data_IF_211363687709
#
_entry.id   IF_211363687709
#
_cell.length_a   1.000
_cell.length_b   1.000
_cell.length_c   1.000
_cell.angle_alpha   90.00
_cell.angle_beta   90.00
_cell.angle_gamma   90.00
#
_symmetry.space_group_name_H-M   'P 1'
#
loop_
_entity.id
_entity.type
_entity.pdbx_description
1 polymer ?
#
# COMPACT_ATOMS: atom_id res chain seq x y z
N UNK A 1 -48.44 4.93 7.56
CA UNK A 1 -46.78 5.02 7.95
C UNK A 1 -46.09 3.20 7.70
N UNK A 2 -46.21 2.75 6.49
CA UNK A 2 -45.90 1.51 6.04
C UNK A 2 -44.31 1.66 5.73
N UNK A 3 -43.59 0.61 6.90
CA UNK A 3 -42.26 0.71 7.33
C UNK A 3 -42.20 -0.18 5.43
N UNK A 4 -41.25 0.45 4.69
CA UNK A 4 -40.73 -0.26 3.32
C UNK A 4 -39.85 -1.67 4.12
N UNK A 5 -40.37 -2.04 4.60
CA UNK A 5 -38.85 -3.59 4.89
C UNK A 5 -38.44 -4.24 3.63
N UNK A 6 -37.10 -4.32 3.31
CA UNK A 6 -37.16 -5.20 2.40
C UNK A 6 -37.30 -6.50 2.25
N UNK A 7 -38.19 -7.49 1.16
CA UNK A 7 -38.30 -8.50 0.92
C UNK A 7 -37.67 -9.27 1.87
N UNK A 8 -37.26 -10.88 2.63
CA UNK A 8 -37.02 -11.81 2.48
C UNK A 8 -36.79 -12.72 2.24
N UNK A 9 -35.86 -13.79 2.14
CA UNK A 9 -35.77 -15.77 2.24
C UNK A 9 -36.89 -15.55 2.67
N UNK A 10 -38.11 -15.60 3.65
CA UNK A 10 -38.82 -15.72 4.32
C UNK A 10 -40.15 -15.78 4.06
N UNK A 11 -40.18 -14.58 3.06
CA UNK A 11 -41.31 -13.70 1.93
C UNK A 11 -41.71 -14.28 1.10
N UNK A 12 -40.23 -14.97 -0.16
CA UNK A 12 -40.11 -16.05 -1.30
C UNK A 12 -40.75 -17.59 -0.63
N UNK A 13 -40.39 -17.71 0.67
CA UNK A 13 -40.78 -19.03 1.22
C UNK A 13 -42.68 -18.53 1.47
N UNK A 14 -42.92 -17.77 1.76
CA UNK A 14 -44.41 -17.40 2.08
C UNK A 14 -45.02 -17.81 1.00
N UNK A 15 -44.76 -17.40 -0.33
CA UNK A 15 -45.44 -16.73 -1.60
C UNK A 15 -45.39 -18.09 -2.69
N UNK A 16 -44.50 -19.13 -2.21
CA UNK A 16 -43.98 -19.95 -2.65
C UNK A 16 -44.69 -21.33 -2.55
N UNK A 17 -44.88 -21.09 -1.15
CA UNK A 17 -45.61 -22.02 -0.17
C UNK A 17 -44.09 -23.37 -0.55
N UNK A 18 -42.65 -22.94 -0.76
CA UNK A 18 -41.69 -23.62 -0.40
C UNK A 18 -41.40 -23.57 0.98
N UNK A 19 -40.13 -24.73 0.95
CA UNK A 19 -38.95 -24.48 2.81
C UNK A 19 -38.54 -23.18 2.25
N UNK A 20 -38.08 -22.53 3.25
CA UNK A 20 -36.65 -21.84 3.28
C UNK A 20 -35.25 -22.29 2.64
N UNK A 21 -35.34 -24.12 3.54
CA UNK A 21 -34.01 -24.88 2.56
C UNK A 21 -34.17 -24.68 0.99
N UNK A 22 -35.38 -24.99 0.37
CA UNK A 22 -35.87 -25.43 -0.91
C UNK A 22 -35.77 -23.43 -1.80
N UNK A 23 -36.01 -22.91 -0.84
CA UNK A 23 -35.65 -21.37 -1.76
C UNK A 23 -34.01 -20.71 -1.69
N UNK A 24 -33.29 -21.23 -0.51
CA UNK A 24 -32.03 -21.26 -0.39
C UNK A 24 -30.90 -21.34 -1.50
N UNK A 25 -31.66 -23.38 -1.95
CA UNK A 25 -30.68 -23.97 -2.57
C UNK A 25 -30.98 -23.22 -4.32
N UNK A 26 -32.37 -22.48 -4.55
CA UNK A 26 -32.06 -22.36 -5.65
C UNK A 26 -31.21 -20.66 -5.54
N UNK A 27 -31.93 -20.06 -4.56
CA UNK A 27 -30.98 -18.89 -4.88
C UNK A 27 -29.58 -19.02 -4.96
N UNK A 28 -28.64 -19.75 -4.59
CA UNK A 28 -27.27 -19.92 -4.04
C UNK A 28 -26.91 -21.13 -5.06
N UNK A 29 -27.79 -21.60 -6.07
CA UNK A 29 -27.84 -22.89 -6.94
C UNK A 29 -27.11 -23.91 -6.41
N UNK A 30 -27.41 -24.67 -4.99
CA UNK A 30 -27.10 -25.77 -4.27
C UNK A 30 -27.84 -27.07 -4.85
N UNK A 31 -27.58 -28.44 -4.88
CA UNK A 31 -28.11 -29.32 -5.01
C UNK A 31 -29.52 -29.87 -6.20
N UNK A 32 -30.08 -30.66 -6.31
CA UNK A 32 -31.11 -30.83 -7.12
C UNK A 32 -32.12 -30.23 -6.57
N UNK A 33 -32.84 -29.54 -7.21
CA UNK A 33 -34.08 -28.92 -6.98
C UNK A 33 -35.15 -28.65 -8.61
N UNK A 34 -36.29 -29.51 -8.20
CA UNK A 34 -37.15 -29.74 -9.47
C UNK A 34 -37.27 -28.45 -9.94
N UNK A 35 -37.33 -28.27 -11.83
CA UNK A 35 -37.47 -26.74 -12.55
C UNK A 35 -38.89 -26.65 -12.12
N UNK A 36 -39.95 -26.83 -11.53
CA UNK A 36 -41.35 -26.26 -11.25
C UNK A 36 -40.89 -25.53 -9.82
N UNK A 37 -40.25 -26.22 -8.88
CA UNK A 37 -39.83 -25.17 -7.85
C UNK A 37 -38.88 -23.80 -7.72
N UNK A 38 -37.98 -24.33 -8.89
CA UNK A 38 -36.96 -23.12 -9.23
C UNK A 38 -38.03 -22.21 -10.35
N UNK A 39 -38.25 -22.48 -11.07
CA UNK A 39 -39.39 -21.31 -11.44
C UNK A 39 -40.36 -20.62 -10.79
N UNK A 40 -41.16 -21.30 -9.60
CA UNK A 40 -41.76 -20.55 -8.80
C UNK A 40 -40.74 -19.82 -8.11
N UNK A 41 -39.96 -19.61 -7.57
CA UNK A 41 -39.05 -19.49 -6.98
C UNK A 41 -38.46 -17.84 -7.84
N UNK A 42 -37.97 -18.06 -8.71
CA UNK A 42 -37.61 -17.15 -9.97
C UNK A 42 -38.69 -16.47 -10.20
N UNK A 43 -40.04 -16.51 -10.04
CA UNK A 43 -40.95 -15.64 -10.68
C UNK A 43 -41.65 -15.04 -9.18
N UNK A 44 -41.56 -15.31 -7.77
CA UNK A 44 -41.54 -14.92 -6.73
C UNK A 44 -40.16 -13.66 -6.28
N UNK A 45 -39.32 -14.22 -7.24
CA UNK A 45 -37.93 -13.10 -6.57
C UNK A 45 -38.09 -11.77 -7.55
N UNK A 46 -38.55 -12.47 -8.90
CA UNK A 46 -38.74 -10.87 -9.94
C UNK A 46 -40.28 -10.04 -9.37
N UNK A 47 -41.28 -11.25 -8.87
CA UNK A 47 -42.55 -10.36 -8.41
C UNK A 47 -42.38 -9.41 -7.41
N UNK A 48 -41.21 -9.76 -6.04
CA UNK A 48 -41.21 -8.91 -4.92
C UNK A 48 -39.75 -7.97 -5.28
N UNK A 49 -39.52 -8.10 -6.16
CA UNK A 49 -37.79 -7.44 -6.70
C UNK A 49 -37.29 -7.31 -5.07
N UNK A 50 -37.14 -9.17 -4.91
CA UNK A 50 -35.58 -9.57 -3.83
C UNK A 50 -34.65 -9.51 -4.54
N UNK A 51 -33.70 -8.26 -3.73
CA UNK A 51 -32.44 -8.44 -4.07
C UNK A 51 -31.53 -9.29 -2.95
N UNK A 52 -31.43 -10.34 -3.49
CA UNK A 52 -30.12 -11.61 -2.42
C UNK A 52 -29.50 -10.83 -1.36
N UNK A 53 -30.04 -10.49 -0.05
CA UNK A 53 -29.06 -9.78 0.98
C UNK A 53 -27.65 -10.72 1.35
N UNK A 54 -26.84 -9.90 0.49
CA UNK A 54 -25.63 -11.01 0.49
C UNK A 54 -24.99 -10.93 1.96
N UNK A 55 -25.39 -10.10 2.61
CA UNK A 55 -24.62 -9.69 4.16
C UNK A 55 -25.62 -10.07 4.92
N UNK A 56 -27.03 -10.32 4.95
CA UNK A 56 -27.48 -11.48 5.83
C UNK A 56 -27.37 -13.23 5.55
N UNK A 57 -26.87 -12.81 4.41
CA UNK A 57 -26.19 -14.90 4.00
C UNK A 57 -24.89 -15.22 4.06
N UNK A 58 -23.96 -13.80 4.09
CA UNK A 58 -22.53 -14.29 5.14
C UNK A 58 -22.37 -14.23 6.38
N UNK A 59 -23.48 -13.23 7.00
CA UNK A 59 -23.57 -13.41 8.83
C UNK A 59 -23.94 -14.87 9.15
N UNK A 60 -25.43 -15.42 8.40
CA UNK A 60 -25.53 -16.60 8.90
C UNK A 60 -24.79 -17.77 8.54
N UNK A 61 -23.55 -17.98 7.84
CA UNK A 61 -22.45 -18.50 7.61
C UNK A 61 -21.05 -18.50 8.78
N UNK A 62 -21.55 -17.92 9.88
CA UNK A 62 -20.95 -17.88 11.06
C UNK A 62 -19.63 -17.76 11.45
N UNK A 63 -18.67 -17.84 9.95
CA UNK A 63 -17.31 -17.85 10.26
C UNK A 63 -16.58 -16.55 10.07
N UNK A 64 -16.14 -15.63 10.86
CA UNK A 64 -15.36 -14.76 10.73
C UNK A 64 -14.28 -14.98 10.38
N UNK A 65 -13.84 -14.56 8.78
CA UNK A 65 -12.32 -14.77 8.04
C UNK A 65 -11.80 -13.35 8.89
N UNK A 66 -10.14 -13.45 8.84
CA UNK A 66 -9.45 -12.47 8.77
C UNK A 66 -8.20 -12.17 7.64
N UNK A 67 -8.43 -11.20 7.48
CA UNK A 67 -7.36 -11.04 6.38
C UNK A 67 -6.18 -10.35 7.70
N UNK A 68 -5.20 -10.63 7.46
CA UNK A 68 -3.82 -10.13 7.75
C UNK A 68 -3.07 -9.56 6.85
N UNK A 69 -2.92 -8.38 7.91
CA UNK A 69 -1.76 -7.51 6.86
C UNK A 69 -0.19 -7.54 7.50
N UNK A 70 0.41 -7.72 7.01
CA UNK A 70 2.19 -7.98 7.78
C UNK A 70 2.59 -6.80 7.63
N UNK A 71 3.70 -5.99 8.62
CA UNK A 71 4.09 -4.45 8.02
C UNK A 71 5.30 -4.66 9.03
N UNK A 72 5.96 -3.53 8.83
CA UNK A 72 7.18 -3.44 9.82
C UNK A 72 6.24 -2.50 11.18
N UNK A 73 7.19 -2.50 12.42
CA UNK A 73 6.71 -2.13 13.66
C UNK A 73 7.44 -0.84 13.02
N UNK A 74 6.50 0.63 14.20
CA UNK A 74 6.25 1.73 13.68
C UNK A 74 6.54 2.73 14.49
N UNK A 75 6.83 3.79 14.79
CA UNK A 75 6.34 4.98 15.25
C UNK A 75 5.53 5.82 14.61
N UNK A 76 5.33 6.69 15.64
CA UNK A 76 4.20 8.04 15.08
C UNK A 76 5.06 8.46 14.15
N UNK A 77 3.47 9.04 13.10
CA UNK A 77 4.44 9.93 12.10
C UNK A 77 5.28 9.21 10.74
N UNK A 78 5.39 8.24 11.04
CA UNK A 78 6.02 7.16 10.17
C UNK A 78 5.28 6.62 8.92
N UNK A 79 5.46 6.45 8.00
CA UNK A 79 5.12 5.82 6.90
C UNK A 79 4.14 4.59 7.02
N UNK A 80 4.70 3.72 7.83
CA UNK A 80 3.78 2.67 8.18
C UNK A 80 2.67 2.67 8.92
N UNK A 81 3.07 4.17 9.97
CA UNK A 81 1.83 4.64 11.00
C UNK A 81 0.94 5.26 9.74
N UNK A 82 1.01 5.88 8.59
CA UNK A 82 0.13 6.09 7.50
C UNK A 82 -0.54 5.15 6.91
N UNK A 83 0.01 3.85 6.48
CA UNK A 83 -0.23 2.86 6.20
C UNK A 83 -1.05 2.04 7.12
N UNK A 84 -0.90 1.78 8.37
CA UNK A 84 -1.74 0.86 8.93
C UNK A 84 -3.58 2.15 9.54
N UNK A 85 -3.50 3.52 8.98
CA UNK A 85 -4.40 4.08 9.84
C UNK A 85 -5.48 4.00 8.15
N UNK A 86 -5.42 3.13 6.71
CA UNK A 86 -5.85 2.48 5.89
C UNK A 86 -6.44 1.36 6.72
N UNK A 87 -6.16 0.64 7.24
CA UNK A 87 -6.77 -0.14 7.95
C UNK A 87 -8.38 0.03 8.83
N UNK A 88 -8.60 1.02 9.44
CA UNK A 88 -9.71 1.31 9.93
C UNK A 88 -10.54 1.57 8.52
N UNK A 89 -10.31 2.12 7.69
CA UNK A 89 -10.82 2.77 6.41
C UNK A 89 -11.46 1.49 6.32
N UNK A 90 -10.42 0.60 6.01
CA UNK A 90 -10.46 -0.73 5.52
C UNK A 90 -11.66 -1.56 6.45
N UNK A 91 -11.79 -1.78 7.51
CA UNK A 91 -12.44 -2.85 8.20
C UNK A 91 -14.03 -1.74 7.99
N UNK A 92 -13.95 -0.47 8.08
CA UNK A 92 -15.47 0.42 7.80
C UNK A 92 -15.94 -0.58 6.98
N UNK A 93 -15.75 -0.86 5.49
CA UNK A 93 -15.55 -1.50 4.25
C UNK A 93 -16.27 -2.92 4.28
N UNK A 94 -15.21 -3.38 4.65
CA UNK A 94 -14.97 -5.09 4.77
C UNK A 94 -15.93 -5.61 5.70
N UNK A 95 -15.57 -5.18 7.25
CA UNK A 95 -16.79 -5.97 7.86
C UNK A 95 -18.53 -6.52 8.08
N UNK A 96 -19.01 -5.01 7.35
CA UNK A 96 -20.35 -5.81 6.66
C UNK A 96 -20.02 -7.38 5.99
N UNK A 97 -19.04 -7.72 5.12
CA UNK A 97 -19.00 -8.59 4.27
C UNK A 97 -18.51 -9.86 5.67
N UNK A 98 -18.46 -9.46 6.73
CA UNK A 98 -17.60 -10.62 8.12
C UNK A 98 -16.18 -10.65 7.75
N UNK A 99 -15.15 -9.44 7.40
CA UNK A 99 -14.17 -9.72 7.61
C UNK A 99 -13.43 -8.91 8.44
N UNK A 100 -11.90 -9.28 9.31
CA UNK A 100 -12.04 -8.64 10.13
C UNK A 100 -10.20 -8.41 9.07
N UNK A 101 -9.96 -7.56 10.05
CA UNK A 101 -8.79 -7.27 9.60
C UNK A 101 -7.23 -7.06 11.12
N UNK A 102 -6.50 -8.30 10.87
CA UNK A 102 -5.39 -8.19 12.05
C UNK A 102 -4.18 -7.96 11.52
N UNK A 103 -3.28 -7.01 12.28
CA UNK A 103 -2.60 -6.46 12.22
C UNK A 103 -0.88 -7.49 12.79
N UNK A 104 0.32 -7.55 11.96
CA UNK A 104 1.16 -8.56 12.33
C UNK A 104 2.81 -7.56 12.20
N UNK A 105 3.10 -6.94 13.19
CA UNK A 105 4.10 -6.14 13.43
C UNK A 105 5.50 -7.39 13.64
N UNK A 106 6.40 -7.05 12.49
CA UNK A 106 7.62 -7.64 12.61
C UNK A 106 8.74 -5.95 12.81
N UNK A 107 9.78 -6.17 13.89
CA UNK A 107 11.15 -5.56 13.64
C UNK A 107 11.87 -5.33 12.30
N UNK A 108 11.42 -4.04 11.24
CA UNK A 108 12.54 -3.89 9.90
C UNK A 108 14.12 -4.38 9.74
N UNK A 109 14.17 -4.38 11.05
CA UNK A 109 15.79 -4.71 11.16
C UNK A 109 16.54 -6.11 11.93
N UNK A 110 15.30 -6.69 11.76
CA UNK A 110 15.69 -8.44 12.44
C UNK A 110 14.93 -9.15 11.84
N UNK A 111 15.57 -10.01 10.85
CA UNK A 111 15.34 -11.06 9.95
C UNK A 111 14.39 -12.30 10.66
N UNK A 112 15.07 -12.22 12.09
CA UNK A 112 14.31 -13.10 12.91
C UNK A 112 12.77 -12.74 13.25
N UNK A 113 13.21 -11.90 13.83
CA UNK A 113 11.47 -11.12 13.94
C UNK A 113 10.70 -10.89 12.77
N UNK A 114 10.94 -10.92 11.55
CA UNK A 114 10.14 -10.86 10.18
C UNK A 114 9.75 -12.44 10.52
N UNK A 115 10.40 -13.75 10.11
CA UNK A 115 9.73 -15.20 10.12
C UNK A 115 9.02 -15.56 11.55
N UNK A 116 9.61 -15.11 12.47
CA UNK A 116 8.50 -15.55 13.55
C UNK A 116 7.23 -14.94 13.70
N UNK A 117 7.25 -13.68 13.54
CA UNK A 117 6.15 -12.64 13.40
C UNK A 117 5.14 -13.25 11.82
N UNK A 118 5.67 -13.71 11.15
CA UNK A 118 5.29 -14.18 9.25
C UNK A 118 4.92 -15.62 9.64
N UNK A 119 5.36 -16.51 10.62
CA UNK A 119 5.23 -18.03 11.82
C UNK A 119 3.63 -17.55 11.97
N UNK A 120 3.50 -16.99 13.14
CA UNK A 120 2.37 -16.45 13.97
C UNK A 120 1.24 -16.26 13.12
N UNK A 121 1.36 -15.48 12.18
CA UNK A 121 0.44 -14.99 10.84
C UNK A 121 -0.02 -16.16 10.62
N UNK A 122 0.73 -17.23 9.88
CA UNK A 122 0.40 -18.06 9.31
C UNK A 122 -0.59 -19.50 10.25
N UNK A 123 -0.26 -19.46 11.76
CA UNK A 123 -0.80 -20.02 12.91
C UNK A 123 -2.21 -19.84 12.96
N UNK A 124 -2.78 -18.61 12.52
CA UNK A 124 -3.36 -17.81 12.93
C UNK A 124 -4.58 -18.01 11.56
N UNK A 125 -4.22 -18.55 10.70
CA UNK A 125 -5.37 -19.46 10.07
C UNK A 125 -5.93 -17.83 9.16
N UNK A 126 -5.05 -17.12 8.66
CA UNK A 126 -5.91 -16.10 8.04
C UNK A 126 -6.59 -16.25 6.71
N UNK A 127 -8.00 -15.86 5.93
CA UNK A 127 -8.01 -16.60 4.52
C UNK A 127 -7.68 -15.47 3.53
N UNK A 128 -6.71 -14.82 3.61
CA UNK A 128 -5.26 -13.72 2.94
C UNK A 128 -4.69 -13.15 3.57
N UNK A 129 -3.64 -12.59 3.10
CA UNK A 129 -2.46 -11.72 3.91
C UNK A 129 -2.50 -10.55 2.57
N UNK A 130 -2.16 -9.31 3.15
CA UNK A 130 -1.60 -8.32 2.65
C UNK A 130 -0.35 -7.99 2.93
N UNK A 131 0.65 -7.95 2.45
CA UNK A 131 2.05 -6.80 2.85
C UNK A 131 3.08 -6.82 1.91
N UNK A 132 4.22 -5.63 2.51
CA UNK A 132 4.80 -5.14 1.71
C UNK A 132 6.16 -5.72 1.67
N UNK A 133 6.85 -6.53 0.99
CA UNK A 133 8.25 -7.30 0.69
C UNK A 133 9.40 -6.19 1.15
N UNK A 134 9.38 -6.50 2.48
CA UNK A 134 11.14 -5.99 3.15
C UNK A 134 12.33 -6.91 3.06
N UNK A 135 12.04 -8.05 3.21
CA UNK A 135 13.53 -9.26 2.90
C UNK A 135 12.84 -9.97 1.75
N UNK A 136 13.54 -9.84 0.94
CA UNK A 136 13.19 -10.86 -0.28
C UNK A 136 12.90 -11.65 -0.47
N UNK A 137 14.22 -12.29 -0.10
CA UNK A 137 14.26 -14.08 0.26
C UNK A 137 13.23 -14.96 1.16
N UNK A 138 13.11 -14.19 2.39
CA UNK A 138 12.55 -14.49 3.34
C UNK A 138 11.16 -14.41 3.01
N UNK A 139 10.56 -13.16 2.14
CA UNK A 139 9.18 -12.86 1.78
C UNK A 139 8.77 -14.19 0.89
N UNK A 140 9.96 -14.29 -0.31
CA UNK A 140 9.96 -15.86 -1.30
C UNK A 140 8.96 -16.83 0.17
N UNK A 141 10.03 -17.15 0.93
CA UNK A 141 10.21 -18.67 1.76
C UNK A 141 8.71 -19.05 2.71
N UNK A 142 8.39 -17.37 2.80
CA UNK A 142 6.61 -16.70 3.35
C UNK A 142 5.79 -17.15 2.17
N UNK A 143 5.62 -16.38 1.21
CA UNK A 143 4.80 -16.89 0.06
C UNK A 143 4.77 -18.04 -0.75
N UNK A 144 5.77 -18.86 -0.45
CA UNK A 144 5.86 -20.65 -1.19
C UNK A 144 5.01 -21.65 0.09
N UNK A 145 5.29 -20.97 1.24
CA UNK A 145 4.36 -21.44 2.39
C UNK A 145 2.87 -21.00 2.76
N UNK A 146 2.75 -19.89 1.80
CA UNK A 146 1.11 -19.42 1.45
C UNK A 146 0.21 -20.09 0.66
N UNK A 147 1.16 -20.17 -0.65
CA UNK A 147 0.81 -21.09 -1.93
C UNK A 147 0.58 -22.27 -1.21
N UNK A 148 1.15 -23.09 -1.04
CA UNK A 148 1.12 -24.89 -0.41
C UNK A 148 -0.43 -24.51 0.60
N UNK A 149 -0.72 -23.42 1.37
CA UNK A 149 -1.36 -23.70 1.80
C UNK A 149 -2.96 -23.29 1.16
N UNK A 150 -2.81 -22.46 -0.03
CA UNK A 150 -4.12 -21.87 -0.86
C UNK A 150 -4.29 -21.09 -0.48
N UNK A 151 -3.57 -19.82 0.30
CA UNK A 151 -3.58 -18.47 1.13
C UNK A 151 -3.31 -17.38 0.04
N UNK A 152 -4.37 -16.85 -0.34
CA UNK A 152 -4.26 -15.50 -1.32
C UNK A 152 -3.46 -14.39 -0.68
N UNK A 153 -2.73 -13.75 -1.65
CA UNK A 153 -2.18 -12.88 -0.95
C UNK A 153 -1.77 -11.38 -2.32
N UNK A 154 -1.77 -10.45 -1.19
CA UNK A 154 -1.61 -8.88 -2.36
C UNK A 154 -0.55 -8.14 -1.61
N UNK A 155 -0.08 -7.42 -2.47
CA UNK A 155 1.17 -6.75 -2.28
C UNK A 155 0.77 -5.20 -2.01
N UNK A 156 1.33 -4.38 -1.52
CA UNK A 156 1.40 -2.97 -1.19
C UNK A 156 2.70 -2.41 -1.24
N UNK A 157 2.51 -1.10 -1.44
CA UNK A 157 4.06 -0.53 -1.48
C UNK A 157 5.05 -0.89 -2.30
N UNK A 158 5.46 -1.75 -2.56
CA UNK A 158 6.22 -2.72 -3.31
C UNK A 158 6.08 -3.99 -3.36
N UNK A 159 6.83 -4.79 -4.16
CA UNK A 159 6.51 -5.62 -4.71
C UNK A 159 7.29 -6.50 -5.04
N UNK A 160 7.90 -7.86 -5.16
CA UNK A 160 8.82 -8.66 -5.74
C UNK A 160 8.20 -9.44 -6.69
N UNK A 161 8.95 -10.04 -7.93
CA UNK A 161 9.03 -10.97 -8.84
C UNK A 161 8.40 -11.85 -8.52
N UNK A 162 7.17 -12.28 -8.54
CA UNK A 162 6.22 -13.75 -8.42
C UNK A 162 5.30 -13.17 -9.12
N UNK A 163 4.65 -14.64 -9.72
CA UNK A 163 3.53 -14.75 -10.67
C UNK A 163 2.19 -15.26 -9.66
N UNK A 164 1.81 -15.57 -8.34
CA UNK A 164 0.96 -15.83 -7.16
C UNK A 164 -0.14 -14.78 -6.92
N UNK A 165 0.73 -13.60 -6.74
CA UNK A 165 -0.19 -12.55 -5.97
C UNK A 165 -1.12 -12.12 -6.91
N UNK A 166 -2.39 -12.02 -6.21
CA UNK A 166 -3.70 -11.48 -6.68
C UNK A 166 -3.30 -9.95 -6.94
N UNK A 167 -3.14 -9.37 -6.12
CA UNK A 167 -2.64 -7.84 -6.76
C UNK A 167 -1.91 -6.69 -6.16
N UNK A 168 -1.37 -6.07 -6.82
CA UNK A 168 -0.56 -4.84 -6.08
C UNK A 168 -1.11 -3.69 -6.36
N UNK A 169 -1.03 -2.84 -4.75
CA UNK A 169 -1.02 -1.11 -5.04
C UNK A 169 -0.12 -0.59 -4.65
N UNK A 170 0.28 0.10 -5.50
CA UNK A 170 1.44 1.26 -4.65
C UNK A 170 2.25 1.93 -6.08
N UNK A 171 3.52 2.37 -6.19
CA UNK A 171 3.52 3.32 -7.50
C UNK A 171 4.07 2.94 -8.53
N UNK A 172 3.76 3.38 -9.61
CA UNK A 172 4.82 2.92 -10.70
C UNK A 172 6.18 3.42 -10.66
N UNK A 173 7.36 2.60 -9.68
CA UNK A 173 8.21 3.37 -9.07
C UNK A 173 9.25 3.59 -10.03
N UNK A 174 9.42 3.27 -11.23
CA UNK A 174 10.46 4.00 -12.39
C UNK A 174 10.06 5.30 -12.37
N UNK A 175 8.50 5.43 -12.85
CA UNK A 175 7.89 6.59 -13.28
C UNK A 175 8.35 7.77 -12.41
N UNK A 176 8.24 7.63 -10.66
CA UNK A 176 8.12 7.89 -9.73
C UNK A 176 9.09 8.81 -9.70
N UNK A 177 10.58 7.75 -10.09
CA UNK A 177 11.89 8.57 -9.83
C UNK A 177 12.25 8.80 -11.51
N UNK A 178 11.75 8.80 -12.16
CA UNK A 178 11.23 9.86 -13.28
C UNK A 178 10.69 10.99 -13.25
N UNK A 179 10.02 11.03 -12.54
CA UNK A 179 9.57 12.40 -12.31
C UNK A 179 10.03 13.18 -11.27
N UNK A 180 10.94 12.53 -10.17
CA UNK A 180 11.86 13.06 -9.15
C UNK A 180 12.69 13.73 -10.36
N UNK A 181 13.17 13.04 -11.39
CA UNK A 181 14.45 14.40 -11.80
C UNK A 181 13.84 15.22 -12.46
N UNK A 182 12.75 15.19 -13.10
CA UNK A 182 11.68 16.38 -13.71
C UNK A 182 11.73 17.36 -12.71
N UNK A 183 11.10 17.36 -11.70
CA UNK A 183 11.07 18.12 -10.34
C UNK A 183 12.23 18.52 -9.79
N UNK A 184 13.39 17.66 -9.95
CA UNK A 184 14.35 18.05 -9.29
C UNK A 184 15.32 18.87 -9.97
N UNK A 185 15.40 18.84 -11.92
CA UNK A 185 15.93 20.01 -12.38
C UNK A 185 14.93 20.93 -12.61
N UNK A 186 13.89 20.61 -12.71
CA UNK A 186 12.75 21.90 -13.44
C UNK A 186 12.41 21.81 -15.05
N UNK A 187 13.37 20.48 -15.49
CA UNK A 187 13.57 21.01 -16.76
C UNK A 187 14.80 21.95 -17.51
N UNK A 188 15.71 22.44 -16.31
CA UNK A 188 16.76 22.85 -16.86
C UNK A 188 17.95 22.23 -16.58
N UNK A 189 19.29 22.57 -17.52
CA UNK A 189 20.24 21.97 -17.19
C UNK A 189 21.02 22.45 -15.89
N UNK A 190 21.41 20.72 -15.26
CA UNK A 190 22.07 20.62 -13.74
C UNK A 190 23.17 20.39 -14.22
N UNK A 191 24.60 20.65 -13.64
CA UNK A 191 25.59 20.12 -13.82
C UNK A 191 25.84 18.45 -12.41
N UNK A 192 25.06 18.78 -11.04
CA UNK A 192 25.07 18.03 -10.33
C UNK A 192 24.40 17.67 -9.47
N UNK A 193 24.21 16.64 -8.83
CA UNK A 193 22.70 16.60 -7.76
C UNK A 193 23.17 15.42 -7.08
N UNK A 194 22.87 15.89 -5.69
CA UNK A 194 23.04 14.89 -4.69
C UNK A 194 21.73 13.50 -4.62
N UNK A 195 21.90 12.23 -4.20
CA UNK A 195 21.39 11.23 -3.81
C UNK A 195 21.36 10.99 -2.96
N UNK A 196 20.35 11.66 -1.83
CA UNK A 196 20.98 10.97 0.21
C UNK A 196 20.04 9.89 0.05
N UNK A 197 21.17 8.35 0.28
CA UNK A 197 20.84 7.58 1.01
C UNK A 197 20.54 6.91 2.58
N UNK A 198 19.59 6.03 2.87
CA UNK A 198 19.90 5.85 4.30
C UNK A 198 20.87 4.49 4.72
N UNK A 199 21.96 4.79 5.08
CA UNK A 199 22.54 3.34 5.98
C UNK A 199 22.02 2.14 5.77
N UNK A 200 21.98 1.15 5.16
CA UNK A 200 20.87 -0.06 5.55
C UNK A 200 21.37 -0.89 5.37
N UNK A 201 21.25 -1.89 6.56
CA UNK A 201 22.05 -3.42 6.42
C UNK A 201 21.76 -4.05 5.14
N UNK A 202 22.97 -4.65 4.42
CA UNK A 202 23.39 -5.31 3.30
C UNK A 202 22.68 -6.02 3.41
N UNK A 203 21.70 -7.16 4.38
CA UNK A 203 20.99 -8.07 4.15
C UNK A 203 19.43 -7.72 3.45
N UNK A 204 19.03 -6.53 3.08
CA UNK A 204 17.96 -5.54 2.74
C UNK A 204 17.88 -5.93 1.22
N UNK A 205 17.75 -7.52 0.65
CA UNK A 205 17.36 -7.17 -0.51
C UNK A 205 16.18 -6.62 -1.26
N UNK A 206 15.23 -6.32 -0.88
CA UNK A 206 13.99 -5.33 -1.30
C UNK A 206 14.11 -4.15 -0.85
N UNK A 207 14.71 -3.26 -2.33
CA UNK A 207 14.79 -1.54 -1.85
C UNK A 207 13.95 -1.28 -3.09
N UNK A 208 12.88 -0.55 -2.41
CA UNK A 208 11.79 0.08 -3.38
C UNK A 208 12.61 1.46 -3.98
N UNK A 209 13.56 1.45 -3.24
CA UNK A 209 14.12 2.76 -3.89
C UNK A 209 14.91 2.46 -4.92
N UNK A 210 15.52 1.22 -5.09
CA UNK A 210 16.35 0.43 -6.97
C UNK A 210 15.46 1.42 -8.15
N UNK A 211 13.98 0.97 -8.01
CA UNK A 211 13.44 1.13 -9.58
C UNK A 211 13.19 2.95 -9.87
N UNK A 212 13.33 3.66 -8.23
CA UNK A 212 13.00 4.73 -8.33
C UNK A 212 14.42 5.39 -8.46
N UNK A 213 15.27 4.97 -8.59
CA UNK A 213 16.94 5.25 -9.08
C UNK A 213 17.00 5.30 -10.41
N UNK A 214 17.03 3.81 -10.68
CA UNK A 214 17.16 3.78 -12.45
C UNK A 214 15.83 4.89 -13.12
N UNK A 215 14.70 4.82 -12.91
CA UNK A 215 13.69 6.13 -13.72
C UNK A 215 14.17 7.33 -13.30
N UNK A 216 14.75 7.88 -12.19
CA UNK A 216 15.81 9.35 -11.89
C UNK A 216 16.84 9.04 -13.00
N UNK A 217 17.47 7.86 -12.87
CA UNK A 217 19.14 8.16 -14.04
C UNK A 217 18.45 7.90 -15.11
N UNK A 218 17.22 7.55 -15.91
CA UNK A 218 17.19 7.43 -17.19
C UNK A 218 16.04 8.93 -17.22
N UNK A 219 15.92 9.67 -16.38
CA UNK A 219 15.45 10.97 -16.50
C UNK A 219 16.76 11.64 -16.77
N UNK A 220 17.25 11.80 -15.92
CA UNK A 220 19.18 12.64 -16.24
C UNK A 220 19.74 12.16 -17.24
N UNK A 221 19.82 10.99 -18.20
CA UNK A 221 20.73 10.35 -19.32
C UNK A 221 19.79 11.29 -20.47
N UNK A 222 18.58 11.25 -20.50
CA UNK A 222 17.61 11.52 -21.40
C UNK A 222 17.74 13.37 -21.73
N UNK A 223 17.99 14.06 -20.26
CA UNK A 223 17.18 15.18 -20.57
C UNK A 223 19.05 16.45 -19.92
N UNK A 224 19.73 15.62 -19.04
CA UNK A 224 20.95 16.18 -18.28
C UNK A 224 21.93 15.15 -18.58
N UNK A 225 22.59 14.91 -20.17
CA UNK A 225 23.35 13.45 -19.96
C UNK A 225 24.92 14.17 -19.58
N UNK A 226 25.58 14.96 -19.21
CA UNK A 226 26.42 15.44 -18.52
C UNK A 226 26.55 15.59 -17.45
N UNK A 227 25.27 15.51 -16.00
CA UNK A 227 24.96 15.36 -14.93
C UNK A 227 25.91 14.37 -13.93
N UNK A 228 26.25 15.16 -13.03
CA UNK A 228 27.21 14.01 -12.48
C UNK A 228 25.94 13.65 -11.08
N UNK A 229 25.82 12.28 -10.69
CA UNK A 229 25.19 11.84 -9.86
C UNK A 229 26.33 11.45 -8.80
N UNK A 230 25.69 12.25 -7.29
CA UNK A 230 26.69 11.88 -6.28
C UNK A 230 26.08 11.30 -5.26
N UNK A 231 26.23 10.50 -4.67
CA UNK A 231 25.15 9.40 -3.65
C UNK A 231 25.81 9.92 -1.71
N UNK A 232 24.87 10.03 -1.41
CA UNK A 232 25.71 10.19 0.02
C UNK A 232 24.77 9.15 0.99
N UNK A 233 25.50 8.48 1.80
CA UNK A 233 24.52 7.74 3.05
C UNK A 233 24.52 8.68 4.21
N UNK A 234 23.79 8.50 5.14
CA UNK A 234 23.47 9.25 6.00
C UNK A 234 22.53 7.65 7.14
N UNK A 235 23.06 7.77 8.34
CA UNK A 235 22.43 7.01 9.51
C UNK A 235 21.36 7.65 9.92
N UNK A 236 20.04 6.93 9.93
CA UNK A 236 18.58 7.38 10.53
C UNK A 236 18.47 7.48 11.62
N UNK A 237 19.38 6.97 12.42
CA UNK A 237 19.82 6.90 14.22
C UNK A 237 20.93 7.75 14.87
N UNK A 238 21.36 8.14 14.10
CA UNK A 238 22.57 8.95 14.47
C UNK A 238 22.85 10.93 13.61
N UNK A 239 21.64 11.20 14.43
CA UNK A 239 21.85 12.68 13.43
C UNK A 239 23.12 13.42 13.55
N UNK A 240 24.21 13.62 14.28
CA UNK A 240 24.97 14.18 14.50
C UNK A 240 26.40 13.64 13.27
N UNK A 241 26.53 12.52 12.93
CA UNK A 241 26.90 11.93 12.07
C UNK A 241 26.68 12.41 10.74
N UNK A 242 25.20 12.34 10.50
CA UNK A 242 24.60 12.52 9.04
C UNK A 242 25.17 14.48 9.02
N UNK A 243 25.12 14.91 10.03
CA UNK A 243 25.43 16.67 10.19
C UNK A 243 27.10 16.49 9.84
N UNK A 244 27.63 15.95 9.80
CA UNK A 244 29.25 15.08 9.36
C UNK A 244 29.39 14.88 8.02
N UNK A 245 28.51 14.33 8.02
CA UNK A 245 28.84 13.55 6.40
C UNK A 245 27.87 14.59 5.36
N UNK A 246 27.15 15.57 5.86
CA UNK A 246 26.31 16.57 4.99
C UNK A 246 27.82 17.49 4.93
N UNK A 247 28.16 18.16 6.13
CA UNK A 247 28.90 19.22 6.38
C UNK A 247 30.26 18.59 5.40
N UNK A 248 30.99 17.61 5.42
CA UNK A 248 32.02 17.29 4.68
C UNK A 248 31.98 17.03 3.04
N UNK A 249 30.56 16.37 2.83
CA UNK A 249 30.01 16.59 1.60
C UNK A 249 30.17 17.68 0.83
N UNK A 250 29.77 18.45 1.18
CA UNK A 250 29.11 20.01 0.46
C UNK A 250 30.51 20.47 0.83
N UNK A 251 31.46 20.64 1.38
CA UNK A 251 32.93 20.99 1.89
C UNK A 251 33.83 20.50 0.68
N UNK A 252 33.26 19.07 0.34
CA UNK A 252 34.33 18.82 -1.42
C UNK A 252 33.38 19.25 -2.06
N UNK A 253 32.17 19.11 -2.23
CA UNK A 253 31.33 19.37 -3.52
C UNK A 253 30.51 20.53 -3.46
N UNK A 254 30.26 22.03 -3.22
CA UNK A 254 30.50 23.30 -3.03
C UNK A 254 28.95 23.58 -4.36
N UNK A 255 29.39 22.80 -5.62
CA UNK A 255 28.93 23.02 -6.56
C UNK A 255 27.23 22.04 -6.44
N UNK A 256 27.32 21.34 -5.88
CA UNK A 256 26.20 20.84 -5.63
C UNK A 256 24.99 21.34 -4.70
N UNK A 257 23.72 21.63 -5.80
CA UNK A 257 22.76 22.61 -5.28
C UNK A 257 21.53 21.37 -5.31
N UNK A 258 21.10 20.64 -5.91
CA UNK A 258 19.99 19.52 -6.03
C UNK A 258 20.21 18.32 -5.37
N UNK A 259 19.15 18.15 -4.52
CA UNK A 259 18.86 16.92 -3.57
C UNK A 259 17.47 16.31 -3.72
N UNK A 260 18.33 15.05 -4.14
CA UNK A 260 16.65 14.16 -3.73
C UNK A 260 17.35 12.74 -2.90
N UNK A 261 15.84 12.40 -2.34
CA UNK A 261 15.98 11.43 -1.09
C UNK A 261 14.79 10.33 -2.03
N UNK A 262 14.89 9.43 -2.23
CA UNK A 262 13.45 8.44 -2.69
C UNK A 262 12.80 7.57 -1.87
N UNK A 263 12.77 7.81 -0.41
CA UNK A 263 11.97 6.74 0.55
C UNK A 263 11.23 8.05 1.24
N UNK A 264 10.68 7.98 2.63
CA UNK A 264 9.88 9.36 3.36
C UNK A 264 10.58 9.86 3.89
N UNK A 265 11.89 9.67 4.60
CA UNK A 265 12.74 10.36 5.50
C UNK A 265 13.66 11.78 5.01
N UNK A 266 13.02 12.28 4.25
CA UNK A 266 14.02 13.39 3.21
C UNK A 266 14.17 14.66 5.13
N UNK A 267 13.31 14.42 5.96
CA UNK A 267 12.67 15.02 7.38
C UNK A 267 14.81 15.25 7.76
N UNK A 268 15.05 14.11 7.80
CA UNK A 268 16.48 13.96 8.65
C UNK A 268 17.67 14.65 8.15
N UNK A 269 17.55 15.10 7.27
CA UNK A 269 18.65 16.22 6.09
C UNK A 269 18.06 17.59 6.63
N UNK A 270 16.41 17.98 7.03
CA UNK A 270 16.31 19.31 7.03
C UNK A 270 16.62 20.27 7.87
N UNK A 271 17.12 19.71 9.14
CA UNK A 271 17.71 20.42 10.15
C UNK A 271 18.79 20.99 9.75
N UNK A 272 19.96 20.37 8.87
CA UNK A 272 21.19 20.34 8.59
C UNK A 272 21.09 21.39 7.64
N UNK A 273 20.44 21.62 6.13
CA UNK A 273 19.82 22.28 5.33
C UNK A 273 19.42 23.66 6.06
N UNK A 274 18.49 24.19 6.85
CA UNK A 274 18.09 25.09 7.67
C UNK A 274 19.06 26.21 7.95
N UNK A 275 20.21 25.34 8.78
CA UNK A 275 21.35 25.69 9.21
C UNK A 275 22.04 26.36 7.92
N UNK A 276 22.00 25.63 6.85
CA UNK A 276 22.86 26.03 5.58
C UNK A 276 21.98 26.57 4.16
N UNK A 277 21.05 26.99 4.43
CA UNK A 277 20.59 27.65 3.83
C UNK A 277 20.34 27.74 1.99
N UNK A 278 22.19 28.75 1.87
CA UNK A 278 22.52 29.00 0.43
C UNK A 278 23.09 27.77 -0.13
N UNK A 279 22.94 26.82 0.60
CA UNK A 279 24.03 24.90 -0.31
C UNK A 279 23.09 24.70 -1.15
N UNK A 280 21.67 24.64 -0.25
CA UNK A 280 20.42 23.83 -1.42
C UNK A 280 19.53 24.65 -2.15
N UNK A 281 19.24 24.24 -4.01
CA UNK A 281 18.27 25.27 -4.33
C UNK A 281 16.99 24.24 -5.07
N UNK A 282 17.20 23.08 -4.59
CA UNK A 282 16.26 22.37 -4.90
C UNK A 282 16.26 20.95 -3.80
N UNK A 283 15.46 20.93 -3.58
CA UNK A 283 15.04 19.51 -2.76
C UNK A 283 13.83 18.65 -2.84
N UNK A 284 14.07 17.58 -3.34
CA UNK A 284 12.95 16.70 -3.83
C UNK A 284 12.74 15.81 -2.99
N UNK A 285 11.73 14.85 -2.30
CA UNK A 285 11.93 14.23 -1.58
C UNK A 285 10.35 13.05 -1.67
N UNK A 286 10.01 12.56 -1.13
CA UNK A 286 9.10 11.41 -0.91
C UNK A 286 8.21 11.74 0.02
N UNK A 287 6.51 11.45 -0.40
CA UNK A 287 5.89 11.16 1.62
C UNK A 287 5.30 12.45 1.90
N UNK A 288 4.04 12.70 2.24
CA UNK A 288 3.09 13.61 2.65
C UNK A 288 3.26 13.52 4.57
N UNK A 289 4.52 13.35 5.23
CA UNK A 289 4.11 12.70 6.50
C UNK A 289 4.44 14.46 6.58
N UNK A 290 4.14 14.73 8.07
CA UNK A 290 3.80 15.73 8.55
C UNK A 290 5.42 16.74 8.69
N UNK A 291 6.57 15.58 9.35
CA UNK A 291 8.08 16.72 9.71
C UNK A 291 8.21 17.22 7.52
N UNK A 292 7.69 15.90 6.74
CA UNK A 292 8.13 16.83 5.49
C UNK A 292 7.70 17.71 4.80
N UNK A 293 5.92 17.68 5.29
CA UNK A 293 5.04 18.61 4.93
C UNK A 293 5.60 20.22 5.56
N UNK A 294 5.79 19.97 6.95
CA UNK A 294 6.48 21.14 7.33
C UNK A 294 7.54 21.47 6.91
N UNK A 295 8.52 20.72 6.77
CA UNK A 295 10.00 21.33 5.82
C UNK A 295 9.36 22.00 4.43
N UNK A 296 8.32 20.99 3.45
CA UNK A 296 8.05 21.92 2.58
C UNK A 296 7.30 23.40 2.84
N UNK A 297 6.42 23.27 3.79
CA UNK A 297 5.87 24.75 3.93
C UNK A 297 6.41 25.62 4.31
N UNK A 298 7.57 25.58 4.99
CA UNK A 298 9.23 26.58 5.38
C UNK A 298 10.03 27.02 4.05
N UNK A 299 9.50 26.17 2.89
CA UNK A 299 10.78 25.89 1.90
C UNK A 299 11.86 25.17 1.97
N UNK A 300 12.12 24.64 2.88
CA UNK A 300 13.59 23.84 3.00
C UNK A 300 13.87 22.73 1.93
N UNK A 301 12.27 21.74 1.43
CA UNK A 301 12.20 21.32 0.51
C UNK A 301 11.21 21.78 -0.22
N UNK A 302 11.71 21.53 -1.71
CA UNK A 302 10.91 22.02 -3.19
C UNK A 302 9.45 20.87 -3.40
N UNK A 303 9.38 20.05 -2.95
CA UNK A 303 8.65 19.02 -3.69
C UNK A 303 8.79 18.42 -2.93
N UNK A 304 7.16 17.52 -2.69
CA UNK A 304 7.40 15.91 -2.15
C UNK A 304 6.44 15.31 -3.14
N UNK A 305 6.35 14.04 -3.59
CA UNK A 305 5.80 13.20 -4.53
C UNK A 305 5.18 12.60 -3.69
N UNK A 306 4.07 12.27 -3.06
CA UNK A 306 2.82 11.67 -2.01
C UNK A 306 2.33 10.49 -3.18
N UNK A 307 2.15 9.30 -1.89
CA UNK A 307 1.88 8.11 -2.63
C UNK A 307 0.66 7.65 -1.94
N UNK A 308 0.28 7.70 -0.57
CA UNK A 308 -1.04 7.56 0.04
C UNK A 308 -1.31 5.69 0.68
N UNK A 309 -0.17 5.72 1.22
CA UNK A 309 0.24 4.61 1.74
C UNK A 309 -1.57 3.95 2.51
N UNK A 310 -1.93 4.45 3.16
CA UNK A 310 -3.58 4.38 3.56
C UNK A 310 -4.32 3.99 2.45
N UNK A 311 -4.76 4.32 1.46
CA UNK A 311 -5.34 4.02 0.76
C UNK A 311 -4.78 2.70 -0.11
N UNK A 312 -3.62 2.78 -0.51
CA UNK A 312 -2.92 1.52 -0.88
C UNK A 312 -3.73 -0.01 0.04
N UNK A 313 -2.99 0.27 1.57
CA UNK A 313 -3.63 -0.73 2.09
C UNK A 313 -5.09 -1.03 2.68
N UNK A 314 -5.90 0.21 2.41
CA UNK A 314 -7.93 0.06 2.29
C UNK A 314 -7.83 -0.91 1.31
N UNK A 315 -7.14 -0.13 -0.15
CA UNK A 315 -8.05 -0.93 -1.55
C UNK A 315 -7.26 -2.27 -1.72
N UNK A 316 -5.93 -2.75 -0.97
CA UNK A 316 -5.60 -3.86 -1.28
C UNK A 316 -6.35 -5.28 -0.34
N UNK A 317 -6.58 -4.29 0.99
CA UNK A 317 -7.78 -5.28 1.72
C UNK A 317 -8.89 -5.46 1.34
N UNK A 318 -9.67 -4.52 0.16
CA UNK A 318 -10.82 -4.45 -0.13
C UNK A 318 -11.07 -5.48 -1.38
N UNK A 319 -9.79 -5.60 -2.25
CA UNK A 319 -9.63 -6.59 -3.13
C UNK A 319 -9.63 -8.00 -2.60
N UNK A 320 -8.61 -8.47 -1.78
CA UNK A 320 -8.61 -9.28 -1.17
C UNK A 320 -9.63 -9.89 -0.75
N UNK A 321 -10.85 -8.80 0.11
CA UNK A 321 -11.75 -9.55 1.07
C UNK A 321 -12.85 -9.80 -0.15
N UNK A 322 -13.06 -8.94 -1.58
CA UNK A 322 -14.17 -8.82 -2.64
C UNK A 322 -13.49 -10.73 -2.87
N UNK A 323 -12.45 -11.04 -3.35
CA UNK A 323 -11.72 -12.37 -4.23
C UNK A 323 -12.25 -13.24 -2.97
N UNK A 324 -11.96 -13.61 -1.23
CA UNK A 324 -12.29 -14.19 -0.34
C UNK A 324 -13.76 -14.39 -0.63
N UNK A 325 -14.70 -13.37 -0.48
CA UNK A 325 -16.03 -13.87 -0.26
C UNK A 325 -16.48 -13.84 -1.76
N UNK A 326 -16.25 -13.33 -2.98
CA UNK A 326 -17.20 -13.18 -4.22
C UNK A 326 -16.46 -14.38 -4.72
N UNK A 327 -15.44 -14.65 -4.84
CA UNK A 327 -14.48 -15.25 -5.59
C UNK A 327 -14.32 -14.53 -6.99
N UNK A 328 -14.18 -13.29 -7.04
CA UNK A 328 -14.01 -11.92 -7.76
C UNK A 328 -12.62 -11.72 -7.64
N UNK A 329 -12.02 -11.53 -9.09
CA UNK A 329 -10.65 -11.34 -9.09
C UNK A 329 -10.41 -9.49 -9.29
N UNK A 330 -9.49 -8.59 -8.79
CA UNK A 330 -8.89 -7.45 -9.03
C UNK A 330 -9.08 -7.51 -11.26
N UNK A 331 -9.55 -6.40 -11.34
CA UNK A 331 -9.91 -6.32 -12.46
C UNK A 331 -8.22 -6.11 -13.45
N UNK A 332 -7.09 -5.33 -12.58
CA UNK A 332 -5.64 -5.32 -12.70
C UNK A 332 -5.11 -6.33 -11.92
N UNK A 333 -3.99 -6.58 -12.44
CA UNK A 333 -3.43 -7.13 -11.23
C UNK A 333 -2.53 -6.31 -10.63
N UNK A 334 -1.64 -5.03 -11.33
CA UNK A 334 -1.25 -4.03 -11.00
C UNK A 334 -2.22 -2.91 -11.05
N UNK A 335 -2.46 -2.21 -10.02
CA UNK A 335 -3.09 -0.93 -9.51
C UNK A 335 -2.11 0.29 -8.73
N UNK A 336 -1.28 0.97 -9.75
CA UNK A 336 -0.48 1.94 -9.68
C UNK A 336 -1.68 3.50 -8.95
N UNK A 337 -1.07 3.70 -8.16
CA UNK A 337 -1.81 5.20 -7.12
C UNK A 337 -1.74 6.26 -8.04
N UNK A 338 -2.03 7.52 -7.79
CA UNK A 338 -2.09 8.41 -8.04
C UNK A 338 -0.93 9.04 -7.51
N UNK A 339 0.02 10.02 -8.26
CA UNK A 339 1.28 10.39 -7.67
C UNK A 339 1.09 12.02 -7.60
N UNK A 340 1.11 12.42 -6.19
CA UNK A 340 0.37 13.97 -5.62
C UNK A 340 1.82 14.38 -6.12
N UNK A 341 2.23 15.63 -6.95
CA UNK A 341 2.93 16.73 -6.56
C UNK A 341 2.86 17.54 -5.39
N UNK A 342 3.25 17.91 -4.40
CA UNK A 342 3.28 18.41 -3.64
C UNK A 342 4.58 19.60 -3.16
N UNK A 343 3.88 21.18 -3.29
CA UNK A 343 4.65 22.24 -3.05
C UNK A 343 4.32 23.13 -2.07
N UNK A 344 5.05 24.35 -1.72
CA UNK A 344 4.24 24.67 -0.46
C UNK A 344 3.03 25.50 -0.50
N UNK A 345 2.40 25.58 -1.89
CA UNK A 345 1.22 25.97 -2.39
C UNK A 345 -0.07 25.19 -1.90
N UNK A 346 0.05 23.75 -2.37
CA UNK A 346 -0.93 22.94 -1.88
C UNK A 346 -0.73 21.61 -1.07
N UNK A 347 0.41 22.60 0.12
CA UNK A 347 0.31 21.70 0.99
C UNK A 347 -0.40 21.38 2.31
N UNK A 348 -1.94 22.34 2.14
CA UNK A 348 -2.22 22.80 3.12
C UNK A 348 -3.60 22.16 3.35
N UNK A 349 -3.90 21.25 1.82
CA UNK A 349 -4.82 20.38 1.13
C UNK A 349 -4.31 18.62 1.70
N UNK A 350 -3.08 18.26 2.44
CA UNK A 350 -2.82 16.94 2.53
C UNK A 350 -2.40 16.71 3.49
#
# INVERSE_FOLDING_TARGET
>A
MSHNEKPTIMDIARITGLSKGTVDRVLHNRGEVSKKSYAKVMAAIDELGYEPNLYASLLARGSARSVALLIPVHGRGSFWSVAVAGVEKAKEIVGPLGIDVEVFEYDQRDIASFRSTGQKMLESEPAGVVLAPMFGDETKLLIDNMKKRGIPYVFFDSKIEDDGYLAYFGLPEFKSGYLCGDQLTGGLPVDEVLVVRLQRDPLRQSDPTVNRRAGFKAYLEEHNPDCIVRSLFVDPDDPDRTDQELSAFFAAFPGTHHIAMFNSRIHLIVPWLERNPALARRVVGFDNLDANIAALRRGTVSTLIAQHPDEQVSLAVQALSEHIVFGRNPVRRDNYMHMDILTRYNAEYY
#
